data_IF_700390077834
#
_entry.id   IF_700390077834
#
_cell.length_a   1.000
_cell.length_b   1.000
_cell.length_c   1.000
_cell.angle_alpha   90.00
_cell.angle_beta   90.00
_cell.angle_gamma   90.00
#
_symmetry.space_group_name_H-M   'P 1'
#
loop_
_entity.id
_entity.type
_entity.pdbx_description
1 polymer ?
#
# COMPACT_ATOMS: atom_id res chain seq x y z
N UNK A 1 2.26 -11.07 -16.19
CA UNK A 1 3.44 -9.94 -15.59
C UNK A 1 3.23 -8.62 -15.59
N UNK A 2 3.18 -7.54 -14.96
CA UNK A 2 3.08 -6.11 -15.36
C UNK A 2 4.39 -5.58 -15.35
N UNK A 3 4.50 -5.39 -16.71
CA UNK A 3 5.98 -4.65 -17.42
C UNK A 3 5.77 -3.06 -17.25
N UNK A 4 6.93 -2.84 -16.40
CA UNK A 4 7.44 -0.97 -16.64
C UNK A 4 8.20 -0.60 -17.45
N UNK A 5 7.82 0.23 -18.24
CA UNK A 5 9.27 1.03 -18.87
C UNK A 5 10.42 1.47 -18.27
N UNK A 6 11.25 1.42 -19.20
CA UNK A 6 12.72 2.12 -17.97
C UNK A 6 12.23 3.90 -17.86
N UNK A 7 11.26 4.86 -18.35
CA UNK A 7 10.78 6.03 -17.66
C UNK A 7 9.64 5.66 -16.43
N UNK A 8 9.09 4.39 -16.95
CA UNK A 8 7.82 4.67 -15.10
C UNK A 8 8.89 3.82 -14.60
N UNK A 9 9.73 3.27 -14.21
CA UNK A 9 10.75 2.74 -13.07
C UNK A 9 11.45 4.21 -12.71
N UNK A 10 11.56 4.87 -13.59
CA UNK A 10 13.12 6.03 -13.53
C UNK A 10 11.86 7.16 -12.22
N UNK A 11 10.49 7.19 -12.99
CA UNK A 11 9.06 8.33 -12.33
C UNK A 11 9.20 7.32 -10.41
N UNK A 12 8.76 5.95 -10.26
CA UNK A 12 8.25 5.47 -9.39
C UNK A 12 9.38 5.77 -8.13
N UNK A 13 11.12 5.54 -8.50
CA UNK A 13 11.92 5.49 -8.00
C UNK A 13 12.20 7.11 -7.54
N UNK A 14 11.91 7.55 -8.68
CA UNK A 14 12.29 8.81 -8.08
C UNK A 14 11.16 9.58 -7.17
N UNK A 15 10.21 9.35 -7.33
CA UNK A 15 9.21 9.38 -6.31
C UNK A 15 9.13 9.19 -4.85
N UNK A 16 9.54 8.12 -5.01
CA UNK A 16 9.56 7.05 -3.29
C UNK A 16 11.01 7.46 -2.87
N UNK A 17 12.00 8.24 -3.77
CA UNK A 17 12.54 8.91 -2.85
C UNK A 17 12.67 9.73 -2.22
N UNK A 18 11.99 10.68 -2.01
CA UNK A 18 10.91 11.69 -1.37
C UNK A 18 9.65 11.45 -0.43
N UNK A 19 9.14 10.20 -0.18
CA UNK A 19 8.31 9.43 0.35
C UNK A 19 8.51 9.16 1.63
N UNK A 20 7.95 9.95 2.68
CA UNK A 20 8.26 9.72 4.09
C UNK A 20 7.36 8.22 4.54
N UNK A 21 7.91 7.01 4.92
CA UNK A 21 7.23 5.75 4.31
C UNK A 21 6.88 5.93 6.01
N UNK A 22 7.41 6.34 7.18
CA UNK A 22 6.35 6.32 8.39
C UNK A 22 5.07 6.93 8.50
N UNK A 23 5.09 8.77 7.77
CA UNK A 23 4.10 9.51 8.15
C UNK A 23 3.22 9.21 6.67
N UNK A 24 3.56 8.51 5.48
CA UNK A 24 3.11 8.23 4.49
C UNK A 24 2.21 6.69 4.49
N UNK A 25 2.67 5.94 5.20
CA UNK A 25 2.23 4.82 5.60
C UNK A 25 1.30 4.50 6.89
N UNK A 26 1.57 4.91 7.80
CA UNK A 26 0.41 5.35 8.88
C UNK A 26 -0.76 6.03 8.08
N UNK A 27 -0.48 7.24 7.48
CA UNK A 27 -1.80 7.90 6.43
C UNK A 27 -2.53 6.94 5.89
N UNK A 28 -1.84 6.10 4.92
CA UNK A 28 -2.68 5.48 4.18
C UNK A 28 -3.05 4.46 4.91
N UNK A 29 -2.65 3.66 5.86
CA UNK A 29 -3.10 2.64 6.16
C UNK A 29 -4.32 3.26 7.54
N UNK A 30 -4.04 4.50 8.32
CA UNK A 30 -5.20 4.52 8.93
C UNK A 30 -6.84 5.19 7.90
N UNK A 31 -6.01 5.71 6.63
CA UNK A 31 -7.13 5.63 5.96
C UNK A 31 -7.67 5.03 5.41
N UNK A 32 -7.37 3.93 5.21
CA UNK A 32 -8.37 2.71 4.71
C UNK A 32 -9.06 2.10 5.78
N UNK A 33 -8.62 2.15 6.76
CA UNK A 33 -9.64 1.57 7.98
C UNK A 33 -10.74 2.62 8.43
N UNK A 34 -10.48 4.44 8.32
CA UNK A 34 -11.65 5.07 8.04
C UNK A 34 -12.59 5.51 7.35
N UNK A 35 -12.09 4.86 5.50
CA UNK A 35 -12.93 5.03 4.72
C UNK A 35 -13.54 3.82 4.61
N UNK A 36 -13.05 2.63 4.70
CA UNK A 36 -13.53 1.36 4.38
C UNK A 36 -13.46 0.23 5.74
N UNK A 37 -14.56 0.47 6.85
CA UNK A 37 -14.15 0.29 7.81
C UNK A 37 -14.93 -1.29 8.59
N UNK A 38 -15.01 -1.99 7.05
CA UNK A 38 -15.35 -3.55 7.74
C UNK A 38 -13.56 -4.28 7.40
N UNK A 39 -12.98 -3.04 6.82
CA UNK A 39 -11.31 -3.69 7.27
C UNK A 39 -10.64 -3.60 8.19
N UNK A 40 -11.50 -2.64 9.54
CA UNK A 40 -10.78 -3.04 10.78
C UNK A 40 -11.17 -4.37 11.45
N UNK A 41 -11.79 -5.27 10.81
CA UNK A 41 -11.75 -6.78 11.39
C UNK A 41 -10.38 -7.24 11.70
N UNK A 42 -9.66 -7.38 10.65
CA UNK A 42 -8.59 -7.90 10.61
C UNK A 42 -7.52 -7.20 11.50
N UNK A 43 -7.21 -6.31 12.70
CA UNK A 43 -6.80 -5.10 13.21
C UNK A 43 -7.15 -5.35 14.92
N UNK A 44 -7.85 -6.66 15.38
CA UNK A 44 -8.41 -6.44 16.80
C UNK A 44 -7.64 -5.90 18.19
N UNK A 45 -6.12 -6.32 17.78
CA UNK A 45 -5.20 -6.36 18.66
C UNK A 45 -4.86 -5.09 18.33
N UNK A 46 -4.89 -3.85 17.98
CA UNK A 46 -4.78 -2.96 17.73
C UNK A 46 -5.66 -1.42 18.84
N UNK A 47 -6.29 -2.35 19.51
CA UNK A 47 -6.70 -1.63 20.80
C UNK A 47 -8.18 -0.47 19.74
N UNK A 48 -8.09 0.76 20.86
CA UNK A 48 -9.20 1.61 20.05
C UNK A 48 -9.04 1.93 18.67
N UNK A 49 -10.03 1.50 17.73
CA UNK A 49 -10.57 2.06 16.46
C UNK A 49 -11.48 2.66 16.06
N UNK A 50 -12.38 3.33 17.23
CA UNK A 50 -13.78 3.49 17.11
C UNK A 50 -14.13 4.77 16.55
N UNK A 51 -13.08 5.63 16.17
CA UNK A 51 -13.34 7.20 15.55
C UNK A 51 -12.26 6.91 14.71
N UNK A 52 -12.51 8.23 13.37
CA UNK A 52 -11.21 8.72 12.81
C UNK A 52 -9.99 8.75 13.68
N UNK A 53 -10.36 10.06 14.68
CA UNK A 53 -9.40 10.79 15.44
C UNK A 53 -8.90 9.50 16.33
N UNK A 54 -9.27 8.59 16.91
CA UNK A 54 -9.01 7.19 17.78
C UNK A 54 -7.89 6.28 16.24
N UNK A 55 -8.38 6.16 15.01
CA UNK A 55 -7.99 5.77 14.07
C UNK A 55 -6.24 6.43 13.64
N UNK A 56 -6.00 7.37 13.20
CA UNK A 56 -5.07 8.17 12.74
C UNK A 56 -3.80 8.46 14.02
N UNK A 57 -4.94 8.56 15.38
CA UNK A 57 -4.05 8.78 16.34
C UNK A 57 -2.79 7.28 16.90
N UNK A 58 -3.99 6.51 16.61
CA UNK A 58 -3.56 5.10 16.97
C UNK A 58 -1.73 4.66 16.46
N UNK A 59 -1.19 4.40 17.48
CA UNK A 59 0.57 4.19 17.41
C UNK A 59 0.68 2.76 16.49
N UNK A 60 -0.42 1.72 17.22
CA UNK A 60 0.00 0.46 15.68
C UNK A 60 -0.30 0.77 14.74
N UNK A 61 -1.75 1.17 14.30
CA UNK A 61 -1.61 1.42 13.00
C UNK A 61 -0.46 2.57 12.57
N UNK A 62 0.25 3.80 12.52
CA UNK A 62 1.22 3.83 12.40
C UNK A 62 2.19 3.01 12.19
N UNK A 63 2.96 2.28 13.16
CA UNK A 63 3.63 1.22 13.14
C UNK A 63 3.51 0.11 12.19
N UNK A 64 2.41 -0.26 11.41
CA UNK A 64 2.04 -1.23 10.92
C UNK A 64 1.84 -0.55 9.31
N UNK A 65 1.50 0.86 8.93
CA UNK A 65 1.10 1.32 7.85
C UNK A 65 2.97 1.57 7.61
N UNK A 66 4.04 1.85 8.32
CA UNK A 66 5.72 1.84 8.11
C UNK A 66 5.72 0.10 7.65
N UNK A 67 5.42 -0.54 8.33
CA UNK A 67 5.83 -1.90 7.19
C UNK A 67 5.23 -2.07 6.16
N UNK A 68 4.23 -1.66 5.87
CA UNK A 68 3.06 -2.37 4.86
C UNK A 68 4.27 -1.32 3.85
N UNK A 69 4.45 0.05 3.78
CA UNK A 69 5.18 0.73 2.74
C UNK A 69 6.70 0.62 2.66
N UNK A 70 7.14 0.03 3.82
CA UNK A 70 8.58 -0.63 4.00
C UNK A 70 8.82 -1.99 2.61
N UNK A 71 7.32 -2.89 2.64
CA UNK A 71 7.46 -3.99 2.08
C UNK A 71 7.27 -3.41 -0.03
N UNK A 72 6.04 -2.32 0.50
CA UNK A 72 6.50 -1.26 -0.93
C UNK A 72 7.49 -1.13 -1.67
N UNK A 73 8.26 -0.47 -0.24
CA UNK A 73 9.62 -0.47 -1.03
C UNK A 73 10.61 -1.66 -1.75
N UNK A 74 10.65 -2.43 -1.10
CA UNK A 74 10.84 -3.57 -1.88
C UNK A 74 10.41 -3.92 -3.27
N UNK A 75 9.49 -4.23 -2.90
CA UNK A 75 8.73 -3.84 -4.31
C UNK A 75 9.34 -2.95 -5.59
N UNK A 76 9.34 -1.88 -5.10
CA UNK A 76 10.10 -0.70 -5.92
C UNK A 76 11.57 -1.66 -6.85
N UNK A 77 12.60 -1.77 -5.52
CA UNK A 77 13.95 -2.10 -5.89
C UNK A 77 13.61 -3.98 -6.51
N UNK A 78 12.06 -4.37 -7.13
CA UNK A 78 12.30 -5.74 -7.44
C UNK A 78 11.11 -5.66 -8.70
N UNK A 79 10.87 -4.31 -9.45
CA UNK A 79 9.83 -4.35 -10.25
C UNK A 79 9.87 -5.20 -11.54
N UNK A 80 10.60 -5.93 -12.31
CA UNK A 80 10.20 -7.06 -12.61
C UNK A 80 10.25 -8.07 -11.57
N UNK A 81 9.73 -8.19 -11.00
CA UNK A 81 9.87 -9.81 -10.23
C UNK A 81 8.55 -9.66 -8.85
N UNK A 82 7.31 -8.84 -9.21
CA UNK A 82 6.38 -8.59 -8.12
C UNK A 82 5.72 -9.85 -7.55
N UNK A 83 5.64 -10.83 -7.87
CA UNK A 83 5.39 -12.31 -7.91
C UNK A 83 6.39 -13.04 -6.51
N UNK A 84 7.69 -13.19 -7.33
CA UNK A 84 8.70 -13.84 -6.45
C UNK A 84 8.82 -12.50 -4.88
N UNK A 85 8.45 -11.51 -5.37
CA UNK A 85 8.87 -10.49 -4.06
C UNK A 85 8.06 -10.74 -3.14
N UNK A 86 6.85 -11.11 -3.52
CA UNK A 86 5.23 -11.06 -2.40
C UNK A 86 4.50 -12.05 -2.23
N UNK A 87 5.39 -13.46 -2.78
CA UNK A 87 5.07 -14.99 -2.74
C UNK A 87 4.62 -15.11 -1.12
N UNK A 88 5.70 -14.88 -0.31
CA UNK A 88 5.24 -15.24 1.47
C UNK A 88 4.35 -14.34 1.60
N UNK A 89 4.12 -12.91 1.35
CA UNK A 89 2.98 -12.39 1.97
C UNK A 89 1.63 -12.55 1.40
N UNK A 90 1.53 -13.12 0.19
CA UNK A 90 0.81 -13.88 -0.26
C UNK A 90 -0.07 -15.08 0.22
N UNK A 91 1.01 -16.28 0.53
CA UNK A 91 0.11 -16.89 1.25
C UNK A 91 -0.08 -16.55 2.67
N UNK A 92 0.51 -15.56 3.58
CA UNK A 92 0.39 -14.85 4.96
C UNK A 92 -0.87 -14.39 5.07
N UNK A 93 -1.55 -13.74 3.90
CA UNK A 93 -2.42 -12.83 3.97
C UNK A 93 -3.92 -13.51 3.24
N UNK A 94 -3.65 -14.72 2.22
CA UNK A 94 -4.72 -15.47 2.09
C UNK A 94 -4.53 -16.87 3.22
N UNK A 95 -4.11 -17.30 3.68
CA UNK A 95 -3.59 -18.81 4.20
C UNK A 95 -4.38 -18.54 5.78
N UNK A 96 -3.37 -17.53 6.74
CA UNK A 96 -3.40 -17.47 7.47
C UNK A 96 -4.51 -15.78 7.79
N UNK A 97 -4.47 -15.07 6.97
CA UNK A 97 -5.35 -13.52 7.61
C UNK A 97 -6.14 -13.51 7.05
N UNK A 98 -6.79 -14.40 5.90
CA UNK A 98 -8.55 -14.60 5.16
C UNK A 98 -8.59 -13.03 4.76
N UNK A 99 -7.70 -12.39 4.44
CA UNK A 99 -8.04 -11.03 3.85
C UNK A 99 -8.71 -11.00 2.30
N UNK A 100 -9.77 -10.62 2.08
CA UNK A 100 -10.50 -10.75 1.29
C UNK A 100 -9.18 -9.71 -0.92
N UNK A 101 -9.03 -10.19 -1.53
CA UNK A 101 -8.09 -9.78 -2.28
C UNK A 101 -8.91 -8.07 -2.70
N UNK A 102 -9.74 -8.13 -2.66
CA UNK A 102 -9.95 -6.08 -3.25
C UNK A 102 -9.24 -5.55 -2.27
N UNK A 103 -9.43 -5.60 -0.74
CA UNK A 103 -8.79 -5.10 0.28
C UNK A 103 -7.42 -4.09 -0.14
N UNK A 104 -6.37 -4.98 -1.15
CA UNK A 104 -5.63 -4.99 -1.61
C UNK A 104 -5.45 -3.68 -2.64
N UNK A 105 -6.15 -3.56 -3.07
CA UNK A 105 -6.92 -2.68 -4.45
C UNK A 105 -7.12 -1.68 -3.85
N UNK A 106 -8.02 -1.54 -2.92
CA UNK A 106 -8.63 -0.38 -1.92
C UNK A 106 -7.14 0.64 -1.23
N UNK A 107 -6.61 -0.56 -0.44
CA UNK A 107 -5.01 -0.20 0.13
C UNK A 107 -4.55 0.74 -1.12
N UNK A 108 -4.05 0.14 -2.37
CA UNK A 108 -3.10 0.59 -3.17
C UNK A 108 -3.80 2.15 -3.34
N UNK A 109 -4.94 2.18 -4.03
CA UNK A 109 -5.82 3.37 -4.38
C UNK A 109 -5.77 4.99 -3.12
N UNK A 110 -5.93 3.90 -1.72
CA UNK A 110 -5.78 4.99 -1.03
C UNK A 110 -3.97 5.77 -0.61
N UNK A 111 -3.37 5.06 -0.59
CA UNK A 111 -1.74 5.46 -1.04
C UNK A 111 -1.57 6.41 -1.98
N UNK A 112 -2.31 6.18 -3.07
CA UNK A 112 -2.11 7.14 -4.29
C UNK A 112 -2.45 8.41 -3.91
N UNK A 113 -3.97 8.11 -3.40
CA UNK A 113 -4.78 9.55 -2.43
C UNK A 113 -3.70 10.65 -2.03
N UNK A 114 -2.80 9.43 -0.82
CA UNK A 114 -1.95 10.54 0.36
C UNK A 114 -1.22 10.74 -0.66
N UNK A 115 -0.51 9.91 -1.43
CA UNK A 115 0.67 10.24 -2.47
C UNK A 115 0.32 11.81 -3.17
N UNK A 116 -0.56 12.10 -3.78
CA UNK A 116 -1.40 13.30 -4.63
C UNK A 116 -1.60 14.12 -3.38
N UNK A 117 -1.72 14.14 -2.14
CA UNK A 117 -2.01 15.21 -1.20
C UNK A 117 -0.54 15.59 -0.79
N UNK A 118 0.29 14.81 -0.53
CA UNK A 118 1.75 15.20 -0.20
C UNK A 118 2.48 15.82 -1.10
N UNK A 119 2.40 15.71 -2.44
CA UNK A 119 3.37 15.57 -3.69
C UNK A 119 2.70 17.14 -4.22
N UNK A 120 1.24 17.17 -3.98
CA UNK A 120 0.59 18.48 -4.78
C UNK A 120 0.57 18.79 -6.58
N UNK A 121 1.18 19.83 -6.87
CA UNK A 121 1.43 19.87 -8.54
C UNK A 121 2.86 18.79 -8.75
N UNK A 122 3.76 18.42 -8.01
CA UNK A 122 4.30 17.64 -8.45
C UNK A 122 3.63 16.07 -8.57
N UNK A 123 2.91 15.33 -8.17
CA UNK A 123 2.28 14.58 -8.28
C UNK A 123 1.30 14.57 -9.82
N UNK A 124 2.02 14.69 -10.80
CA UNK A 124 1.30 14.89 -12.02
C UNK A 124 0.51 13.54 -12.60
N UNK A 125 -0.51 13.58 -13.65
CA UNK A 125 -0.85 12.59 -14.62
C UNK A 125 -0.54 11.51 -14.63
N UNK A 126 1.20 11.71 -15.46
CA UNK A 126 1.85 10.94 -15.62
C UNK A 126 2.48 10.16 -14.30
N UNK A 127 2.68 10.76 -13.95
CA UNK A 127 3.45 10.17 -11.99
C UNK A 127 2.35 9.25 -11.07
N UNK A 128 0.89 9.86 -11.43
CA UNK A 128 -0.12 9.52 -10.88
C UNK A 128 -0.62 7.94 -11.71
N UNK A 129 -0.03 7.37 -13.15
CA UNK A 129 -0.65 6.50 -14.23
C UNK A 129 0.91 5.03 -13.35
N UNK A 130 1.85 6.02 -13.64
CA UNK A 130 2.92 4.94 -13.11
C UNK A 130 2.71 4.61 -11.45
N UNK A 131 2.49 5.21 -10.63
CA UNK A 131 1.75 4.75 -9.18
C UNK A 131 0.69 4.14 -9.00
N UNK A 132 -0.41 4.35 -10.00
CA UNK A 132 -1.44 3.08 -10.33
C UNK A 132 -1.09 2.17 -10.65
N UNK A 133 -0.30 2.35 -11.73
CA UNK A 133 0.16 0.69 -12.35
C UNK A 133 0.89 0.19 -11.12
N UNK A 134 2.00 0.76 -10.59
CA UNK A 134 2.77 0.00 -9.63
C UNK A 134 1.69 -0.59 -8.75
N UNK A 135 0.88 0.33 -8.09
CA UNK A 135 -0.01 -0.63 -6.82
C UNK A 135 -0.75 -1.22 -7.44
N UNK A 136 -1.80 -1.56 -8.55
CA UNK A 136 -2.24 -2.45 -9.30
C UNK A 136 -1.42 -3.66 -9.13
N UNK A 137 -0.08 -3.43 -9.82
CA UNK A 137 0.37 -4.81 -10.13
C UNK A 137 1.24 -5.72 -8.50
N UNK A 138 1.27 -4.68 -7.63
CA UNK A 138 1.35 -4.92 -5.99
C UNK A 138 0.02 -5.80 -5.85
N UNK A 139 -1.16 -5.06 -5.93
CA UNK A 139 -2.54 -5.97 -5.58
C UNK A 139 -2.44 -7.16 -6.47
N UNK A 140 -2.27 -7.43 -7.59
CA UNK A 140 -1.76 -8.90 -8.48
C UNK A 140 -1.34 -10.02 -7.74
N UNK A 141 0.14 -9.30 -7.36
CA UNK A 141 0.78 -10.22 -6.60
C UNK A 141 0.26 -10.66 -5.37
N UNK A 142 0.23 -9.76 -4.46
CA UNK A 142 -0.38 -10.23 -3.18
C UNK A 142 -1.58 -11.14 -3.18
N UNK A 143 -2.65 -10.90 -4.41
CA UNK A 143 -3.45 -12.08 -4.80
C UNK A 143 -3.22 -13.06 -5.13
N UNK A 144 -2.34 -13.79 -5.82
CA UNK A 144 -1.83 -14.71 -6.79
C UNK A 144 -1.93 -15.99 -5.85
N UNK A 145 -1.65 -16.44 -4.77
CA UNK A 145 -1.63 -17.37 -4.05
C UNK A 145 -2.84 -17.94 -3.69
N UNK A 146 -4.26 -16.89 -3.70
CA UNK A 146 -5.59 -17.13 -3.51
C UNK A 146 -5.92 -18.34 -4.11
N UNK A 147 -6.76 -19.49 -3.32
CA UNK A 147 -7.13 -20.31 -3.90
C UNK A 147 -8.42 -20.63 -3.37
#
# INVERSE_FOLDING_TARGET
>A
MVHFTAEEKAIITSLWGKVNVEEDGGEALGRLLVVYPWTQRFFDTFGNLSSASAIMGNPKVKAHGKKVLSSLGEAIKNMDDLKGTFSHLSELHCDRLHVDPENFRLLGNVLVIVLAKHFGKEFTPQIQAACQKMVAGVATALAHKYH
#
